data_IF_986624149776
#
_entry.id   IF_986624149776
#
_cell.length_a   1.000
_cell.length_b   1.000
_cell.length_c   1.000
_cell.angle_alpha   90.00
_cell.angle_beta   90.00
_cell.angle_gamma   90.00
#
_symmetry.space_group_name_H-M   'P 1'
#
loop_
_entity.id
_entity.type
_entity.pdbx_description
1 polymer ?
#
# COMPACT_ATOMS: atom_id res chain seq x y z
N UNK A 1 54.45 25.17 -37.64
CA UNK A 1 54.02 26.18 -36.88
C UNK A 1 53.08 26.84 -38.73
N UNK A 2 51.73 26.69 -38.56
CA UNK A 2 50.30 26.74 -37.24
C UNK A 2 49.43 26.38 -38.35
N UNK A 3 49.09 25.53 -38.07
CA UNK A 3 47.17 24.99 -39.11
C UNK A 3 46.30 24.19 -37.99
N UNK A 4 46.39 24.34 -36.46
CA UNK A 4 45.90 24.01 -35.11
C UNK A 4 45.08 25.04 -34.66
N UNK A 5 44.22 25.65 -34.69
CA UNK A 5 43.20 26.57 -33.91
C UNK A 5 42.51 27.53 -34.88
N UNK A 6 41.01 26.68 -34.64
CA UNK A 6 39.48 28.15 -34.71
C UNK A 6 38.62 27.48 -35.62
N UNK A 7 38.68 25.64 -35.02
CA UNK A 7 37.01 25.96 -35.38
C UNK A 7 36.47 25.51 -33.63
N UNK A 8 36.53 26.60 -32.74
CA UNK A 8 35.59 27.13 -31.89
C UNK A 8 34.75 27.60 -31.76
N UNK A 9 33.51 27.71 -31.35
CA UNK A 9 32.41 28.61 -31.03
C UNK A 9 31.32 29.16 -31.50
N UNK A 10 30.46 28.48 -32.65
CA UNK A 10 29.21 28.80 -32.63
C UNK A 10 28.29 28.62 -31.11
N UNK A 11 28.52 29.66 -30.53
CA UNK A 11 27.66 29.84 -29.29
C UNK A 11 26.15 30.10 -30.05
N UNK A 12 25.47 29.54 -30.13
CA UNK A 12 24.26 29.59 -30.05
C UNK A 12 23.40 29.93 -28.89
N UNK A 13 23.70 31.32 -28.63
CA UNK A 13 22.71 32.16 -27.86
C UNK A 13 21.49 31.91 -27.77
N UNK A 14 20.87 30.99 -26.95
CA UNK A 14 19.80 30.46 -26.46
C UNK A 14 18.69 31.63 -25.66
N UNK A 15 18.05 32.41 -27.13
CA UNK A 15 17.55 34.01 -26.24
C UNK A 15 16.55 33.20 -25.60
N UNK A 16 16.17 34.25 -24.40
CA UNK A 16 15.65 33.30 -22.94
C UNK A 16 14.19 33.88 -23.12
N UNK A 17 13.59 34.41 -24.06
CA UNK A 17 12.27 34.71 -23.88
C UNK A 17 11.34 34.35 -24.69
N UNK A 18 9.90 33.64 -23.86
CA UNK A 18 9.10 33.14 -24.00
C UNK A 18 9.25 31.23 -24.69
N UNK A 19 9.32 30.84 -23.51
CA UNK A 19 9.11 29.20 -23.82
C UNK A 19 7.56 29.01 -23.99
N UNK A 20 7.20 28.38 -25.30
CA UNK A 20 6.23 27.98 -25.48
C UNK A 20 5.51 27.00 -24.98
N UNK A 21 4.03 27.07 -24.79
CA UNK A 21 3.80 26.02 -23.79
C UNK A 21 3.81 24.41 -24.53
N UNK A 22 4.13 24.42 -25.28
CA UNK A 22 5.16 22.84 -25.88
C UNK A 22 5.73 22.84 -26.49
N UNK A 23 7.44 23.17 -26.26
CA UNK A 23 8.30 22.82 -27.48
C UNK A 23 8.71 20.79 -26.82
N UNK A 24 8.23 20.12 -27.23
CA UNK A 24 8.44 18.95 -26.86
C UNK A 24 9.66 18.06 -27.81
N UNK A 25 10.57 17.84 -26.66
CA UNK A 25 11.98 16.72 -27.83
C UNK A 25 11.13 15.82 -27.75
N UNK A 26 11.78 14.84 -29.12
CA UNK A 26 12.05 13.54 -29.22
C UNK A 26 13.07 13.16 -28.80
N UNK A 27 12.81 11.64 -27.76
CA UNK A 27 13.53 11.11 -27.31
C UNK A 27 13.36 9.91 -27.85
N UNK A 28 15.03 8.96 -27.38
CA UNK A 28 14.69 7.16 -28.13
C UNK A 28 13.69 6.91 -26.94
N UNK A 29 12.83 5.63 -28.01
CA UNK A 29 12.05 4.96 -27.38
C UNK A 29 12.63 4.14 -26.02
N UNK A 30 11.71 4.17 -25.31
CA UNK A 30 12.10 3.45 -24.03
C UNK A 30 10.77 3.40 -22.67
N UNK A 31 11.01 2.76 -21.80
CA UNK A 31 9.84 2.62 -20.76
C UNK A 31 9.95 3.93 -19.80
N UNK A 32 8.89 4.35 -20.10
CA UNK A 32 8.75 6.24 -19.29
C UNK A 32 7.92 5.90 -18.21
N UNK A 33 6.75 5.19 -17.90
CA UNK A 33 5.64 4.86 -17.40
C UNK A 33 6.08 5.26 -15.95
N UNK A 34 5.86 6.27 -15.25
CA UNK A 34 6.24 6.52 -14.34
C UNK A 34 5.14 7.66 -13.37
N UNK A 35 5.10 7.62 -11.94
CA UNK A 35 5.45 7.01 -10.80
C UNK A 35 5.09 5.67 -10.96
N UNK A 36 6.09 4.71 -10.39
CA UNK A 36 5.45 3.25 -10.33
C UNK A 36 5.38 2.89 -8.55
N UNK A 37 4.50 2.04 -8.83
CA UNK A 37 4.21 1.45 -6.95
C UNK A 37 5.27 0.78 -7.17
N UNK A 38 6.25 0.76 -5.63
CA UNK A 38 7.14 -0.19 -5.57
C UNK A 38 7.14 -1.16 -4.67
N UNK A 39 6.61 -2.45 -5.33
CA UNK A 39 5.73 -3.40 -4.14
C UNK A 39 6.96 -4.43 -3.50
N UNK A 40 6.86 -5.26 -2.83
CA UNK A 40 7.43 -6.26 -2.03
C UNK A 40 6.69 -7.42 -2.19
N UNK A 41 7.39 -8.32 -2.83
CA UNK A 41 6.63 -9.37 -3.13
C UNK A 41 7.40 -10.44 -2.69
N UNK A 42 6.37 -11.24 -1.47
CA UNK A 42 7.08 -12.49 -0.53
C UNK A 42 6.15 -13.52 -1.16
N UNK A 43 6.58 -14.95 -1.03
CA UNK A 43 6.93 -15.79 -1.61
C UNK A 43 7.30 -17.10 -0.63
N UNK A 44 7.61 -18.01 -0.66
CA UNK A 44 7.60 -19.59 -0.14
C UNK A 44 7.43 -20.73 -0.92
N UNK A 45 8.74 -20.93 -0.69
CA UNK A 45 9.05 -22.27 -1.55
C UNK A 45 8.40 -23.58 -1.31
N UNK A 46 8.42 -24.66 -1.88
CA UNK A 46 7.73 -26.07 -1.44
C UNK A 46 8.73 -26.61 -0.56
N UNK A 47 9.70 -26.33 0.42
CA UNK A 47 10.18 -26.52 1.46
C UNK A 47 10.19 -26.13 2.50
N UNK A 48 9.16 -24.81 2.47
CA UNK A 48 9.02 -23.86 3.52
C UNK A 48 10.30 -22.46 3.27
N UNK A 49 11.28 -22.57 2.84
CA UNK A 49 12.18 -21.40 2.77
C UNK A 49 11.17 -20.06 1.87
N UNK A 50 11.29 -18.94 3.30
CA UNK A 50 10.75 -17.49 2.11
C UNK A 50 11.56 -16.83 2.01
N UNK A 51 10.96 -15.83 0.95
CA UNK A 51 11.91 -15.13 0.04
C UNK A 51 11.07 -13.29 -0.16
N UNK A 52 12.12 -12.53 -0.24
CA UNK A 52 11.08 -11.54 -0.79
C UNK A 52 11.96 -11.04 -2.29
N UNK A 53 11.12 -9.94 -2.93
CA UNK A 53 11.65 -9.38 -4.22
C UNK A 53 11.10 -7.88 -4.30
N UNK A 54 11.43 -7.48 -4.44
CA UNK A 54 11.57 -5.70 -4.76
C UNK A 54 10.31 -5.52 -6.34
N UNK A 55 9.29 -5.69 -6.82
CA UNK A 55 9.35 -5.21 -8.19
C UNK A 55 7.99 -3.73 -8.23
N UNK A 56 8.88 -3.13 -9.26
CA UNK A 56 8.22 -1.80 -9.69
C UNK A 56 7.02 -1.79 -10.69
N UNK A 57 7.32 -2.74 -11.49
CA UNK A 57 6.31 -3.49 -12.53
C UNK A 57 5.34 -4.13 -12.52
N UNK A 58 4.13 -3.68 -11.43
CA UNK A 58 3.14 -4.10 -11.12
C UNK A 58 1.96 -3.35 -10.94
N UNK A 59 0.89 -3.89 -11.23
CA UNK A 59 -0.51 -3.39 -11.68
C UNK A 59 -1.85 -3.92 -11.43
N UNK A 60 -2.97 -3.36 -11.24
CA UNK A 60 -4.10 -3.79 -11.36
C UNK A 60 -4.68 -4.41 -13.24
N UNK A 61 -4.97 -5.30 -12.99
CA UNK A 61 -6.06 -5.83 -14.33
C UNK A 61 -7.34 -5.80 -14.35
N UNK A 62 -7.48 -6.40 -13.86
CA UNK A 62 -9.51 -6.49 -13.70
C UNK A 62 -10.07 -5.72 -12.28
N UNK A 63 -10.99 -6.07 -11.98
CA UNK A 63 -11.70 -5.82 -11.18
C UNK A 63 -12.67 -7.21 -10.94
N UNK A 64 -13.30 -7.58 -11.56
CA UNK A 64 -14.17 -8.79 -11.49
C UNK A 64 -13.62 -10.04 -12.52
N UNK A 65 -12.99 -11.46 -12.16
CA UNK A 65 -12.30 -11.01 -11.26
C UNK A 65 -11.29 -10.37 -10.53
N UNK A 66 -11.38 -10.61 -9.32
CA UNK A 66 -10.09 -8.89 -9.14
C UNK A 66 -8.50 -10.11 -9.82
N UNK A 67 -7.94 -9.14 -10.43
CA UNK A 67 -6.61 -9.41 -11.05
C UNK A 67 -5.27 -8.26 -10.78
N UNK A 68 -4.07 -8.89 -10.66
CA UNK A 68 -3.06 -8.07 -10.63
C UNK A 68 -1.80 -9.05 -11.70
N UNK A 69 -0.68 -7.86 -11.73
CA UNK A 69 0.25 -8.35 -12.83
C UNK A 69 1.67 -8.38 -12.02
N UNK A 70 2.68 -8.74 -11.87
CA UNK A 70 4.18 -8.59 -11.69
C UNK A 70 4.89 -9.11 -12.70
N UNK A 71 5.77 -8.15 -13.49
CA UNK A 71 6.38 -8.61 -14.55
C UNK A 71 7.83 -8.83 -13.81
N UNK A 72 8.49 -10.29 -13.72
CA UNK A 72 9.82 -10.46 -13.25
C UNK A 72 10.44 -11.22 -14.59
N UNK A 73 12.26 -10.85 -13.99
CA UNK A 73 13.35 -11.77 -14.83
C UNK A 73 13.31 -13.05 -14.56
N UNK A 74 13.45 -14.02 -15.45
CA UNK A 74 14.28 -14.90 -15.37
C UNK A 74 15.26 -15.03 -14.52
N UNK A 75 16.04 -14.59 -14.48
CA UNK A 75 17.23 -14.94 -13.61
C UNK A 75 17.24 -14.06 -12.01
N UNK A 76 15.68 -13.96 -11.79
CA UNK A 76 15.67 -13.54 -10.24
C UNK A 76 15.25 -14.47 -9.41
N UNK A 77 15.94 -14.85 -8.42
CA UNK A 77 15.48 -16.16 -7.43
C UNK A 77 14.34 -16.34 -7.31
N UNK A 78 13.28 -15.23 -7.02
CA UNK A 78 11.80 -15.46 -6.84
C UNK A 78 11.16 -16.16 -8.13
N UNK A 79 11.53 -15.94 -9.07
CA UNK A 79 10.78 -16.31 -10.16
C UNK A 79 10.47 -18.06 -10.59
N UNK A 80 11.32 -19.22 -10.72
CA UNK A 80 11.09 -20.29 -10.43
C UNK A 80 10.24 -20.31 -8.83
N UNK A 81 10.63 -19.90 -8.16
CA UNK A 81 9.50 -20.39 -6.95
C UNK A 81 8.04 -19.89 -7.13
N UNK A 82 8.02 -18.55 -7.53
CA UNK A 82 6.63 -18.39 -7.70
C UNK A 82 6.08 -19.38 -8.80
N UNK A 83 6.69 -19.45 -10.28
CA UNK A 83 6.30 -20.36 -11.27
C UNK A 83 6.17 -22.32 -11.19
N UNK A 84 6.63 -22.35 -9.72
CA UNK A 84 6.55 -23.77 -9.49
C UNK A 84 5.19 -23.74 -7.94
N UNK A 85 5.58 -22.51 -7.21
CA UNK A 85 4.18 -22.67 -6.36
C UNK A 85 3.24 -21.61 -6.87
N UNK A 86 3.37 -21.33 -7.89
CA UNK A 86 2.11 -20.72 -7.64
C UNK A 86 1.34 -19.45 -7.28
N UNK A 87 2.14 -19.15 -5.98
CA UNK A 87 1.65 -18.76 -4.66
C UNK A 87 2.75 -17.59 -4.46
N UNK A 88 2.07 -15.87 -4.18
CA UNK A 88 3.03 -14.99 -3.83
C UNK A 88 2.21 -14.19 -2.98
N UNK A 89 1.98 -13.09 -2.22
CA UNK A 89 2.17 -12.07 -1.52
C UNK A 89 2.11 -10.88 -1.72
N UNK A 90 1.57 -9.79 -2.12
CA UNK A 90 2.01 -8.41 -3.03
C UNK A 90 2.00 -7.51 -1.12
N UNK A 91 2.88 -7.40 -0.69
CA UNK A 91 2.82 -6.17 -0.27
C UNK A 91 3.07 -4.76 -0.04
N UNK A 92 2.40 -4.07 0.27
CA UNK A 92 2.53 -2.36 -0.13
C UNK A 92 3.34 -1.54 0.85
N UNK A 93 4.52 -0.84 0.21
CA UNK A 93 5.05 -0.06 0.94
C UNK A 93 5.20 1.12 1.10
N UNK A 94 5.63 1.56 2.69
CA UNK A 94 5.62 2.85 3.15
C UNK A 94 7.33 3.57 3.36
N UNK A 95 7.05 4.33 3.93
CA UNK A 95 7.94 5.67 4.30
C UNK A 95 9.28 4.91 4.99
N UNK A 96 8.72 3.67 5.88
CA UNK A 96 9.41 3.35 7.04
C UNK A 96 9.96 2.22 6.17
N UNK A 97 9.31 1.43 5.32
CA UNK A 97 9.89 -0.01 4.54
C UNK A 97 10.37 0.76 3.49
N UNK A 98 10.55 2.09 3.05
CA UNK A 98 11.71 2.51 1.88
C UNK A 98 13.01 1.58 1.83
N UNK A 99 13.90 1.52 2.70
CA UNK A 99 14.99 1.09 3.30
C UNK A 99 14.94 -0.63 2.65
N UNK A 100 14.16 -0.94 3.15
CA UNK A 100 13.84 -2.57 2.92
C UNK A 100 13.35 -2.92 1.45
N UNK A 101 12.49 -2.16 1.58
CA UNK A 101 12.31 -2.22 -0.28
C UNK A 101 13.40 -2.21 -1.31
N UNK A 102 14.34 -1.14 -1.24
CA UNK A 102 15.25 -1.15 -2.16
C UNK A 102 16.50 -2.50 -1.79
N UNK A 103 16.66 -2.69 -0.50
CA UNK A 103 17.46 -3.91 -0.35
C UNK A 103 17.56 -5.19 -0.45
N UNK A 104 15.41 -5.12 -0.56
CA UNK A 104 15.02 -6.48 -1.19
C UNK A 104 15.23 -6.17 -2.71
N UNK A 105 15.12 -5.27 -3.42
CA UNK A 105 15.75 -5.45 -5.06
C UNK A 105 16.59 -5.43 -5.33
N UNK A 106 17.60 -5.29 -4.59
CA UNK A 106 19.01 -5.02 -4.88
C UNK A 106 19.90 -6.57 -4.70
N UNK A 107 19.62 -6.83 -3.51
CA UNK A 107 19.89 -8.21 -2.93
C UNK A 107 18.94 -9.56 -3.17
N UNK A 108 20.53 -10.55 -3.83
CA UNK A 108 19.34 -12.01 -4.04
C UNK A 108 19.22 -12.47 -3.00
N UNK A 109 18.11 -13.57 -3.12
CA UNK A 109 18.03 -14.58 -1.98
C UNK A 109 18.16 -15.46 -2.05
N UNK A 110 19.01 -16.07 -3.25
CA UNK A 110 20.33 -17.20 -3.04
C UNK A 110 21.13 -16.84 -2.40
N UNK A 111 21.63 -15.89 -1.90
CA UNK A 111 23.07 -15.49 -1.28
C UNK A 111 22.41 -15.11 0.22
N UNK A 112 21.35 -13.98 0.38
CA UNK A 112 20.80 -14.16 2.09
C UNK A 112 19.50 -13.95 2.48
N UNK A 113 18.92 -14.43 3.55
CA UNK A 113 17.84 -14.38 3.98
C UNK A 113 17.13 -13.01 4.48
N UNK A 114 16.49 -12.50 3.50
CA UNK A 114 16.36 -11.17 3.20
C UNK A 114 14.77 -10.75 4.65
N UNK A 115 14.39 -11.29 4.67
CA UNK A 115 13.39 -11.53 6.65
C UNK A 115 14.50 -10.96 7.47
N UNK A 116 15.25 -12.16 7.63
CA UNK A 116 16.47 -11.92 8.80
C UNK A 116 17.09 -10.56 8.75
N UNK A 117 17.96 -10.45 7.16
CA UNK A 117 18.77 -8.82 7.01
C UNK A 117 17.81 -7.90 7.05
N UNK A 118 16.73 -7.88 7.13
CA UNK A 118 15.91 -6.17 7.02
C UNK A 118 14.72 -6.71 8.26
N UNK A 119 15.27 -7.35 9.22
CA UNK A 119 14.39 -7.51 10.73
C UNK A 119 13.01 -7.66 10.35
N UNK A 120 12.67 -8.56 9.46
CA UNK A 120 10.99 -8.56 8.80
C UNK A 120 9.90 -9.60 9.71
N UNK A 121 9.11 -9.46 9.63
CA UNK A 121 8.20 -10.32 10.28
C UNK A 121 7.49 -11.00 9.40
N UNK A 122 7.63 -12.42 9.20
CA UNK A 122 6.89 -13.13 8.42
C UNK A 122 5.54 -13.35 9.17
N UNK A 123 4.72 -12.91 8.19
CA UNK A 123 2.78 -13.52 8.87
C UNK A 123 2.63 -14.41 8.05
N UNK A 124 2.00 -15.25 8.83
CA UNK A 124 1.20 -16.62 7.80
C UNK A 124 0.13 -15.91 7.00
N UNK A 125 -0.65 -16.30 5.45
CA UNK A 125 -1.54 -16.26 5.11
C UNK A 125 -2.99 -16.79 5.55
N UNK A 126 -3.77 -16.44 4.90
CA UNK A 126 -5.02 -17.11 5.05
C UNK A 126 -5.65 -17.94 4.55
N UNK A 127 -5.77 -17.73 2.80
CA UNK A 127 -5.93 -18.66 1.39
C UNK A 127 -4.58 -18.97 0.95
N UNK A 128 -3.33 -18.81 0.80
CA UNK A 128 -2.12 -19.69 0.43
C UNK A 128 -0.90 -19.84 1.26
N UNK A 129 -0.19 -20.54 0.93
CA UNK A 129 1.23 -20.67 1.62
C UNK A 129 2.11 -20.12 1.67
N UNK A 130 2.48 -18.87 0.79
CA UNK A 130 3.39 -17.82 0.86
C UNK A 130 2.82 -16.87 2.14
N UNK A 131 4.07 -16.49 2.84
CA UNK A 131 4.06 -15.65 4.24
C UNK A 131 3.81 -14.63 3.07
N UNK A 132 3.24 -13.45 4.40
CA UNK A 132 2.77 -11.92 4.12
C UNK A 132 4.48 -11.35 5.42
N UNK A 133 4.38 -10.20 5.11
CA UNK A 133 4.90 -8.99 5.71
C UNK A 133 4.44 -8.11 6.32
N UNK A 134 4.45 -8.38 7.83
CA UNK A 134 3.58 -7.84 8.79
C UNK A 134 3.36 -6.18 8.96
N UNK A 135 4.72 -5.91 8.71
CA UNK A 135 5.08 -4.47 8.69
C UNK A 135 4.44 -3.57 7.15
N UNK A 136 3.77 -4.51 6.60
CA UNK A 136 3.28 -3.96 5.34
C UNK A 136 1.52 -3.74 5.75
N UNK A 137 0.94 -2.21 5.34
CA UNK A 137 -0.29 -1.78 5.61
C UNK A 137 -0.91 -2.48 5.16
N UNK A 138 -0.93 -3.35 4.13
CA UNK A 138 -1.59 -3.77 3.15
C UNK A 138 -0.52 -5.10 2.33
N UNK A 139 -1.78 -6.43 2.46
CA UNK A 139 -1.25 -7.49 2.07
C UNK A 139 -1.96 -8.27 1.63
N UNK A 140 -1.37 -8.74 -0.10
CA UNK A 140 -2.80 -9.02 -1.07
C UNK A 140 -1.82 -10.40 -1.48
N UNK A 141 -3.05 -11.35 -0.92
CA UNK A 141 -2.38 -12.94 -1.27
C UNK A 141 -3.08 -13.14 -2.89
N UNK A 142 -2.19 -13.94 -3.39
CA UNK A 142 -2.02 -14.02 -4.61
C UNK A 142 -1.98 -15.47 -5.51
N UNK A 143 -2.95 -16.23 -6.65
CA UNK A 143 -2.32 -17.45 -6.57
C UNK A 143 -2.51 -16.82 -8.63
N UNK A 144 -1.28 -17.61 -9.06
CA UNK A 144 -1.00 -17.63 -10.16
C UNK A 144 -1.73 -18.02 -11.35
N UNK A 145 -2.93 -17.14 -12.10
CA UNK A 145 -3.84 -17.66 -13.03
C UNK A 145 -2.55 -17.69 -14.67
N UNK A 146 -2.02 -17.08 -14.47
CA UNK A 146 -0.96 -17.27 -16.32
C UNK A 146 0.13 -16.77 -16.26
N UNK A 147 1.71 -17.47 -17.15
CA UNK A 147 2.79 -16.92 -17.21
C UNK A 147 2.80 -16.50 -18.42
N UNK A 148 2.96 -15.31 -19.10
CA UNK A 148 3.15 -14.38 -20.36
C UNK A 148 5.13 -14.63 -20.88
N UNK A 149 5.58 -15.57 -21.25
CA UNK A 149 6.95 -14.77 -21.61
C UNK A 149 6.82 -13.69 -22.55
N UNK A 150 7.59 -12.78 -22.18
CA UNK A 150 7.80 -11.70 -23.32
C UNK A 150 9.47 -11.72 -23.81
N UNK A 151 10.11 -10.77 -23.87
CA UNK A 151 11.23 -10.19 -24.10
C UNK A 151 12.15 -10.53 -22.87
N UNK A 152 12.05 -9.35 -22.18
CA UNK A 152 13.25 -9.59 -20.70
C UNK A 152 12.35 -9.97 -19.58
N UNK A 153 11.32 -10.13 -19.37
CA UNK A 153 10.54 -10.63 -18.79
C UNK A 153 9.27 -11.24 -18.97
N UNK A 154 8.81 -12.51 -17.62
CA UNK A 154 7.54 -12.52 -18.01
C UNK A 154 6.77 -12.13 -17.05
N UNK A 155 5.65 -11.90 -17.37
CA UNK A 155 4.15 -11.15 -17.21
C UNK A 155 3.44 -12.68 -16.15
N UNK A 156 3.55 -12.48 -14.66
CA UNK A 156 2.88 -13.66 -13.88
C UNK A 156 1.19 -12.28 -13.93
N UNK A 157 0.52 -12.83 -14.96
CA UNK A 157 -1.60 -12.66 -13.83
C UNK A 157 -1.21 -13.45 -13.28
N UNK A 158 -2.11 -12.82 -11.80
CA UNK A 158 -2.79 -13.53 -10.31
C UNK A 158 -3.86 -13.47 -10.55
N UNK A 159 -4.59 -14.18 -9.97
CA UNK A 159 -6.12 -13.63 -9.04
C UNK A 159 -5.54 -13.13 -7.65
N UNK A 160 -6.58 -12.27 -7.26
CA UNK A 160 -6.59 -12.13 -5.66
C UNK A 160 -7.01 -12.88 -5.05
N UNK A 161 -7.17 -13.35 -4.81
CA UNK A 161 -7.30 -14.71 -3.16
C UNK A 161 -7.51 -14.13 -1.96
N UNK A 162 -7.33 -13.31 -1.36
CA UNK A 162 -7.56 -12.45 0.28
C UNK A 162 -6.76 -10.86 -0.01
N UNK A 163 -7.31 -10.09 0.91
CA UNK A 163 -6.78 -8.38 0.98
C UNK A 163 -6.90 -8.68 2.40
N UNK A 164 -5.47 -8.01 2.84
CA UNK A 164 -5.19 -7.97 4.41
C UNK A 164 -5.09 -6.63 4.88
N UNK A 165 -5.87 -5.93 5.42
CA UNK A 165 -5.40 -4.73 6.06
C UNK A 165 -5.03 -4.59 7.30
N UNK A 166 -4.03 -3.44 7.60
CA UNK A 166 -3.71 -2.93 9.40
C UNK A 166 -4.76 -2.53 9.54
N UNK A 167 -5.05 -2.62 10.98
CA UNK A 167 -6.80 -2.37 11.37
C UNK A 167 -6.58 -1.27 11.73
N UNK A 168 -5.35 -0.33 11.86
CA UNK A 168 -5.18 0.99 12.47
C UNK A 168 -5.88 2.18 11.54
N UNK A 169 -5.18 1.54 10.82
CA UNK A 169 -5.96 2.33 9.08
C UNK A 169 -7.60 2.26 8.78
N UNK A 170 -8.13 1.61 9.74
CA UNK A 170 -9.45 1.54 9.79
C UNK A 170 -9.99 2.48 10.89
N UNK A 171 -11.00 3.33 9.95
CA UNK A 171 -12.21 4.12 11.34
C UNK A 171 -13.15 3.89 11.70
N UNK A 172 -13.79 3.92 12.74
CA UNK A 172 -14.86 3.65 13.63
C UNK A 172 -15.83 3.06 13.17
N UNK A 173 -16.36 3.08 11.51
CA UNK A 173 -16.94 2.82 10.54
C UNK A 173 -16.05 1.53 10.17
N UNK A 174 -15.43 0.97 10.21
CA UNK A 174 -14.80 0.17 9.48
C UNK A 174 -14.06 0.66 8.21
N UNK A 175 -14.55 2.06 7.51
CA UNK A 175 -13.72 2.14 6.59
C UNK A 175 -12.28 2.29 6.39
N UNK A 176 -11.54 1.88 5.52
CA UNK A 176 -10.38 1.40 5.08
C UNK A 176 -9.50 2.89 4.86
N UNK A 177 -8.82 3.42 5.00
CA UNK A 177 -8.19 5.27 5.18
C UNK A 177 -6.75 4.70 4.59
N UNK A 178 -6.12 4.37 3.15
CA UNK A 178 -4.95 3.84 3.02
C UNK A 178 -4.17 5.44 2.61
N UNK A 179 -4.64 6.47 2.79
CA UNK A 179 -3.72 8.02 2.88
C UNK A 179 -2.82 8.34 3.60
N UNK A 180 -3.55 7.22 5.32
CA UNK A 180 -2.56 7.41 6.52
C UNK A 180 -1.50 6.28 6.30
N UNK A 181 -0.92 5.89 5.31
CA UNK A 181 -0.37 4.56 5.39
C UNK A 181 1.22 5.34 5.02
N UNK A 182 1.66 6.63 4.48
CA UNK A 182 2.56 7.31 3.97
C UNK A 182 3.34 6.32 2.86
N UNK A 183 2.58 6.03 2.21
CA UNK A 183 2.98 5.60 0.99
C UNK A 183 4.23 5.72 -0.19
N UNK A 184 4.91 5.02 -0.17
CA UNK A 184 5.88 5.33 -1.58
C UNK A 184 6.16 5.05 -2.50
N UNK A 185 6.25 5.63 -3.96
CA UNK A 185 6.25 5.91 -5.10
C UNK A 185 7.82 5.67 -5.42
N UNK A 186 7.77 4.52 -6.81
CA UNK A 186 8.76 4.48 -7.59
C UNK A 186 9.44 5.58 -9.10
N UNK A 187 10.28 6.46 -9.14
CA UNK A 187 9.93 7.22 -10.40
C UNK A 187 11.76 7.25 -10.58
N UNK A 188 12.35 7.21 -11.68
CA UNK A 188 13.60 7.58 -12.12
C UNK A 188 14.92 7.16 -11.01
N UNK A 189 14.85 6.01 -11.07
CA UNK A 189 16.05 5.59 -9.74
C UNK A 189 15.70 6.61 -7.96
N UNK A 190 14.58 6.60 -8.08
CA UNK A 190 14.17 7.46 -6.80
C UNK A 190 12.63 6.83 -5.87
N UNK A 191 12.91 6.61 -4.66
CA UNK A 191 11.89 6.55 -4.28
C UNK A 191 11.56 8.34 -3.59
N UNK A 192 9.89 7.89 -3.69
CA UNK A 192 9.39 9.62 -3.07
C UNK A 192 7.88 9.27 -2.18
N UNK A 193 7.98 9.77 -1.11
CA UNK A 193 6.53 9.90 -0.24
C UNK A 193 5.25 10.42 -1.18
N UNK A 194 4.29 10.12 -1.26
CA UNK A 194 2.93 10.19 -1.79
C UNK A 194 2.49 11.12 -0.81
N UNK A 195 2.24 12.69 -1.79
CA UNK A 195 2.00 13.82 -1.06
C UNK A 195 0.74 14.37 -0.78
N UNK A 196 0.37 15.65 -0.64
CA UNK A 196 -1.00 16.14 -0.46
C UNK A 196 -1.85 15.57 -1.40
N UNK A 197 -3.22 14.52 -0.87
CA UNK A 197 -4.36 14.75 -1.53
C UNK A 197 -4.82 15.60 -2.48
N UNK A 198 -5.08 15.62 -3.43
CA UNK A 198 -5.77 16.68 -4.55
C UNK A 198 -7.06 16.61 -4.43
N UNK A 199 -7.66 15.56 -4.71
CA UNK A 199 -9.23 15.37 -4.80
C UNK A 199 -9.97 13.76 -4.38
N UNK A 200 -11.11 13.41 -3.90
CA UNK A 200 -11.71 12.18 -4.29
C UNK A 200 -12.48 12.00 -5.59
N UNK A 201 -12.50 10.89 -5.78
CA UNK A 201 -13.39 10.12 -7.08
C UNK A 201 -14.50 10.90 -7.03
N UNK A 202 -14.41 11.32 -8.68
CA UNK A 202 -15.69 11.64 -9.36
C UNK A 202 -15.69 13.71 -8.90
N UNK A 203 -14.53 13.92 -7.92
CA UNK A 203 -14.73 15.28 -7.47
C UNK A 203 -14.82 16.89 -8.85
N UNK A 204 -14.25 16.13 -10.01
CA UNK A 204 -14.48 16.71 -11.23
C UNK A 204 -15.57 17.52 -12.02
N UNK A 205 -16.60 16.74 -11.06
CA UNK A 205 -18.24 16.59 -11.88
C UNK A 205 -19.10 17.09 -10.67
N UNK A 206 -18.46 16.68 -9.48
CA UNK A 206 -19.53 17.43 -8.10
C UNK A 206 -19.69 19.05 -8.40
N UNK A 207 -21.05 18.84 -8.49
CA UNK A 207 -21.74 20.10 -8.28
C UNK A 207 -21.20 20.90 -6.55
N UNK A 208 -20.79 22.18 -7.12
CA UNK A 208 -20.37 22.96 -5.61
C UNK A 208 -21.99 23.39 -5.00
N UNK A 209 -22.10 22.56 -3.49
CA UNK A 209 -23.67 22.45 -3.45
C UNK A 209 -24.26 21.46 -2.96
N UNK A 210 -23.44 21.13 -1.69
CA UNK A 210 -24.32 20.15 -0.54
C UNK A 210 -22.56 19.79 0.30
N UNK A 211 -22.30 20.82 1.02
CA UNK A 211 -21.75 20.30 1.96
C UNK A 211 -22.27 19.76 3.22
N UNK A 212 -21.75 18.59 3.66
CA UNK A 212 -22.47 18.47 5.23
C UNK A 212 -22.25 19.09 6.31
N UNK A 213 -23.61 19.60 5.95
CA UNK A 213 -23.93 20.95 6.98
C UNK A 213 -24.37 20.26 8.53
N UNK A 214 -24.40 18.36 8.80
CA UNK A 214 -24.08 17.91 9.40
C UNK A 214 -23.08 18.68 11.36
N UNK A 215 -22.28 18.96 10.87
CA UNK A 215 -20.93 19.59 11.53
C UNK A 215 -21.04 20.88 11.93
N UNK A 216 -21.41 22.04 10.82
CA UNK A 216 -21.57 23.54 11.14
C UNK A 216 -22.61 23.91 11.85
N UNK A 217 -24.07 22.69 11.91
CA UNK A 217 -25.10 23.27 12.43
C UNK A 217 -24.90 22.72 13.94
N UNK A 218 -24.43 21.63 14.20
CA UNK A 218 -23.71 20.78 15.99
C UNK A 218 -23.01 22.57 16.54
N UNK A 219 -21.71 22.93 15.89
CA UNK A 219 -21.29 23.96 16.17
C UNK A 219 -21.96 25.44 16.32
N UNK A 220 -22.78 25.38 15.26
CA UNK A 220 -23.53 27.06 15.54
C UNK A 220 -24.95 26.63 17.00
N UNK A 221 -25.73 25.70 16.77
CA UNK A 221 -26.43 25.61 18.30
C UNK A 221 -25.87 25.42 19.55
N UNK A 222 -24.73 24.47 19.52
CA UNK A 222 -23.36 25.31 20.61
C UNK A 222 -23.31 26.34 21.29
N UNK A 223 -23.06 26.94 20.11
CA UNK A 223 -22.43 28.69 20.52
C UNK A 223 -23.91 29.50 20.43
N UNK A 224 -25.43 29.33 20.28
CA UNK A 224 -26.19 30.16 20.44
C UNK A 224 -26.88 29.75 21.58
N UNK A 225 -26.40 28.51 21.71
CA UNK A 225 -26.87 28.30 23.47
C UNK A 225 -26.00 28.85 24.59
N UNK A 226 -24.55 28.98 24.04
CA UNK A 226 -23.66 29.56 25.37
C UNK A 226 -24.43 31.21 24.81
N UNK A 227 -24.70 31.71 24.09
CA UNK A 227 -24.49 33.46 24.06
C UNK A 227 -25.99 34.06 24.91
N UNK A 228 -27.25 32.53 24.58
CA UNK A 228 -28.58 33.08 25.24
C UNK A 228 -28.40 32.92 26.47
N UNK A 229 -28.03 32.53 27.42
CA UNK A 229 -28.00 32.96 29.12
C UNK A 229 -28.85 31.82 29.24
N UNK A 230 -29.19 30.89 28.68
CA UNK A 230 -30.05 29.29 29.27
C UNK A 230 -29.34 28.27 30.18
N UNK A 231 -28.93 28.98 31.44
CA UNK A 231 -28.51 27.84 32.69
C UNK A 231 -28.64 26.31 32.10
N UNK A 232 -27.72 26.03 32.18
CA UNK A 232 -27.38 24.30 31.88
C UNK A 232 -27.62 24.33 33.20
N UNK A 233 -29.24 23.67 33.61
CA UNK A 233 -29.66 22.96 35.01
C UNK A 233 -28.58 21.25 35.22
N UNK A 234 -28.01 21.73 36.25
CA UNK A 234 -27.34 20.53 36.75
C UNK A 234 -28.07 19.73 37.95
N UNK A 235 -28.70 18.84 36.88
CA UNK A 235 -28.92 17.50 37.50
C UNK A 235 -28.13 16.91 38.40
N UNK A 236 -28.30 17.15 39.32
CA UNK A 236 -27.85 16.40 40.88
C UNK A 236 -29.08 16.01 41.30
N UNK A 237 -28.86 14.54 42.46
CA UNK A 237 -28.85 13.63 42.67
C UNK A 237 -29.81 12.52 42.52
N UNK A 238 -29.14 10.94 42.46
CA UNK A 238 -29.30 10.34 43.53
C UNK A 238 -28.76 8.72 43.83
N UNK A 239 -27.75 8.85 44.35
CA UNK A 239 -27.34 7.10 44.70
C UNK A 239 -28.34 6.18 45.23
N UNK A 240 -27.86 5.26 44.36
CA UNK A 240 -27.98 4.02 45.47
C UNK A 240 -27.60 3.32 45.39
N UNK A 241 -26.62 3.26 46.36
CA UNK A 241 -25.40 1.82 46.65
C UNK A 241 -25.56 0.46 46.92
N UNK A 242 -24.96 -0.63 46.89
CA UNK A 242 -25.55 -2.41 46.01
C UNK A 242 -25.91 -2.63 47.44
N UNK A 243 -27.06 -3.61 47.25
CA UNK A 243 -27.58 -4.93 48.37
C UNK A 243 -27.36 -6.30 47.54
N UNK A 244 -26.46 -6.85 48.44
CA UNK A 244 -26.03 -8.56 47.89
C UNK A 244 -26.96 -9.20 48.67
N UNK A 245 -27.42 -10.38 48.44
CA UNK A 245 -28.15 -10.94 49.78
C UNK A 245 -27.97 -12.39 49.09
N UNK A 246 -26.77 -13.43 49.23
CA UNK A 246 -26.65 -14.56 49.32
C UNK A 246 -27.92 -15.64 49.80
N UNK A 247 -28.30 -16.82 49.14
CA UNK A 247 -28.56 -17.86 50.03
C UNK A 247 -28.67 -18.99 48.71
N UNK A 248 -28.07 -19.85 47.97
CA UNK A 248 -27.51 -21.49 48.96
C UNK A 248 -28.97 -22.03 48.89
N UNK A 249 -28.50 -23.51 48.32
CA UNK A 249 -28.27 -24.23 48.60
C UNK A 249 -28.68 -25.44 47.53
N UNK A 250 -27.87 -26.14 47.33
CA UNK A 250 -27.66 -27.99 46.50
C UNK A 250 -28.81 -28.90 45.79
N UNK A 251 -27.98 -29.16 44.74
CA UNK A 251 -27.23 -30.08 44.50
C UNK A 251 -27.08 -31.31 43.20
N UNK A 252 -25.98 -31.93 43.40
CA UNK A 252 -25.58 -33.21 42.54
C UNK A 252 -25.59 -32.91 40.87
N UNK A 253 -25.01 -33.31 40.07
CA UNK A 253 -24.20 -33.80 39.87
C UNK A 253 -24.61 -35.52 38.54
N UNK A 254 -24.19 -35.68 37.78
CA UNK A 254 -23.51 -36.87 37.27
C UNK A 254 -23.18 -36.75 35.65
N UNK A 255 -22.37 -36.72 35.18
CA UNK A 255 -21.30 -37.25 33.68
C UNK A 255 -22.59 -37.78 32.34
N UNK A 256 -20.93 -37.87 31.95
CA UNK A 256 -21.11 -38.86 30.48
C UNK A 256 -20.79 -38.25 28.90
N UNK A 257 -19.48 -37.97 28.30
CA UNK A 257 -18.99 -39.15 27.48
C UNK A 257 -19.64 -39.35 26.34
N UNK A 258 -19.77 -38.52 24.91
CA UNK A 258 -19.07 -39.46 24.09
C UNK A 258 -19.12 -38.28 23.12
#
# INVERSE_FOLDING_TARGET
>A
MVEKKKQAVKKKKINSDKKNKADKISWKAGNMLYPLPAVMVSLTDKTGNSNIITLAWAGTICTNPPMLSVSIRPERYSYDIIKETGEFVVNITTKELTYATDYCGVKSGRDVDKFKEMKLTKLDSEKIKAVAIAESPVNIECKVREIMELGSHSLFIADVVNIRVDGRLLDEKGRFNLAKSELIAYSHGKYYELGKELGSFGYSIRKEGKTDNKMQNTAKEVRIKKAAGQSVKKNKLAEKQPNNSKKSNTGKRITGIK
#
